data_IF_521604314026
#
_entry.id   IF_521604314026
#
_cell.length_a   1.000
_cell.length_b   1.000
_cell.length_c   1.000
_cell.angle_alpha   90.00
_cell.angle_beta   90.00
_cell.angle_gamma   90.00
#
_symmetry.space_group_name_H-M   'P 1'
#
loop_
_entity.id
_entity.type
_entity.pdbx_description
1 polymer ?
#
# COMPACT_ATOMS: atom_id res chain seq x y z
N UNK A 1 13.55 18.33 -9.59
CA UNK A 1 14.55 16.58 -8.94
C UNK A 1 12.70 16.11 -9.56
N UNK A 2 13.11 14.96 -10.70
CA UNK A 2 12.10 14.44 -11.19
C UNK A 2 12.63 13.04 -11.08
N UNK A 3 11.53 12.29 -10.25
CA UNK A 3 11.33 10.75 -10.10
C UNK A 3 11.15 9.99 -10.92
N UNK A 4 12.17 8.76 -11.39
CA UNK A 4 12.08 7.86 -12.47
C UNK A 4 10.92 6.44 -11.75
N UNK A 5 10.20 6.95 -13.16
CA UNK A 5 9.88 5.99 -13.80
C UNK A 5 8.33 5.88 -14.31
N UNK A 6 7.50 6.27 -13.32
CA UNK A 6 6.02 6.03 -13.43
C UNK A 6 5.19 7.21 -12.87
N UNK A 7 4.78 8.42 -13.63
CA UNK A 7 4.13 9.78 -13.17
C UNK A 7 2.58 9.19 -13.37
N UNK A 8 2.56 7.87 -11.92
CA UNK A 8 1.17 8.02 -11.56
C UNK A 8 0.60 8.58 -10.64
N UNK A 9 -0.84 9.94 -10.80
CA UNK A 9 -1.70 10.61 -10.45
C UNK A 9 -2.39 9.67 -9.84
N UNK A 10 -3.09 9.74 -8.72
CA UNK A 10 -4.38 8.53 -7.97
C UNK A 10 -5.50 9.69 -7.27
N UNK A 11 -6.29 9.94 -7.58
CA UNK A 11 -7.15 10.29 -7.09
C UNK A 11 -8.68 9.99 -6.97
N UNK A 12 -9.27 9.74 -5.52
CA UNK A 12 -10.17 8.64 -5.06
C UNK A 12 -11.49 9.96 -5.39
N UNK A 13 -12.58 9.75 -6.00
CA UNK A 13 -13.50 10.28 -6.51
C UNK A 13 -14.96 9.91 -6.40
N UNK A 14 -15.60 9.78 -5.49
CA UNK A 14 -17.01 9.46 -5.25
C UNK A 14 -16.47 8.01 -4.95
N UNK A 15 -16.77 6.54 -5.55
CA UNK A 15 -16.75 5.68 -5.78
C UNK A 15 -15.99 4.82 -6.37
N UNK A 16 -14.75 5.99 -6.88
CA UNK A 16 -13.76 5.63 -7.83
C UNK A 16 -12.56 5.89 -7.64
N UNK A 17 -11.24 5.28 -8.23
CA UNK A 17 -10.11 5.53 -8.22
C UNK A 17 -10.11 6.27 -9.49
N UNK A 18 -9.44 7.43 -9.27
CA UNK A 18 -9.44 7.65 -11.13
C UNK A 18 -7.36 7.62 -10.97
N UNK A 19 -7.02 6.81 -11.90
CA UNK A 19 -5.40 6.79 -12.43
C UNK A 19 -5.50 7.56 -13.40
N UNK A 20 -3.88 8.67 -13.55
CA UNK A 20 -3.84 9.31 -14.77
C UNK A 20 -2.54 8.73 -15.00
N UNK A 21 -2.51 8.56 -15.65
CA UNK A 21 -1.09 7.74 -16.85
C UNK A 21 -0.18 9.02 -17.88
N UNK A 22 0.64 9.01 -17.77
CA UNK A 22 1.42 10.25 -18.56
C UNK A 22 1.99 9.66 -19.80
N UNK A 23 1.56 10.25 -21.08
CA UNK A 23 1.63 9.85 -22.35
C UNK A 23 3.02 9.21 -22.24
N UNK A 24 3.96 9.24 -21.56
CA UNK A 24 5.73 8.41 -21.22
C UNK A 24 5.19 6.99 -21.59
N UNK A 25 3.85 6.72 -20.28
CA UNK A 25 4.56 5.89 -19.21
C UNK A 25 3.08 4.62 -19.68
N UNK A 26 2.85 4.96 -20.80
CA UNK A 26 2.03 3.77 -21.38
C UNK A 26 2.24 3.76 -22.93
N UNK A 27 2.54 2.94 -23.37
CA UNK A 27 2.18 2.16 -24.80
C UNK A 27 1.15 2.77 -25.40
N UNK A 28 1.09 3.67 -26.53
CA UNK A 28 0.33 4.76 -27.28
C UNK A 28 -0.18 3.80 -28.46
N UNK A 29 0.24 2.82 -29.01
CA UNK A 29 0.45 1.61 -30.42
C UNK A 29 -1.02 0.76 -29.17
N UNK A 30 -0.82 0.42 -27.94
CA UNK A 30 -1.38 -0.22 -27.19
C UNK A 30 -2.88 -0.10 -26.66
N UNK A 31 -3.30 0.95 -26.71
CA UNK A 31 -4.20 1.71 -26.16
C UNK A 31 -5.61 0.91 -25.79
N UNK A 32 -6.23 0.42 -27.64
CA UNK A 32 -7.18 -0.63 -27.46
C UNK A 32 -7.05 -2.18 -26.17
N UNK A 33 -5.77 -3.07 -26.76
CA UNK A 33 -5.56 -3.61 -25.74
C UNK A 33 -5.52 -3.37 -24.23
N UNK A 34 -5.17 -1.98 -23.55
CA UNK A 34 -5.37 -1.55 -22.21
C UNK A 34 -7.03 -1.57 -21.83
N UNK A 35 -7.36 -1.22 -22.70
CA UNK A 35 -9.14 -1.04 -22.77
C UNK A 35 -9.95 -2.45 -22.39
N UNK A 36 -9.17 -3.48 -23.27
CA UNK A 36 -9.79 -4.25 -23.30
C UNK A 36 -9.05 -5.59 -21.76
N UNK A 37 -8.32 -4.82 -21.46
CA UNK A 37 -7.26 -5.64 -19.86
C UNK A 37 -7.18 -5.66 -19.29
N UNK A 38 -7.54 -4.10 -19.10
CA UNK A 38 -7.44 -3.28 -17.48
C UNK A 38 -9.24 -3.04 -16.71
N UNK A 39 -9.08 -4.33 -15.93
CA UNK A 39 -10.71 -3.84 -15.62
C UNK A 39 -11.24 -2.56 -15.31
N UNK A 40 -11.24 -1.80 -16.15
CA UNK A 40 -11.65 0.15 -15.38
C UNK A 40 -11.90 0.54 -16.86
N UNK A 41 -13.25 1.87 -16.63
CA UNK A 41 -12.97 2.34 -17.69
C UNK A 41 -11.83 3.44 -18.03
N UNK A 42 -11.85 3.82 -19.47
CA UNK A 42 -10.54 3.71 -19.95
C UNK A 42 -11.26 5.26 -20.86
N UNK A 43 -10.25 6.13 -20.88
CA UNK A 43 -10.36 7.49 -21.79
C UNK A 43 -9.03 8.02 -21.31
N UNK A 44 -9.27 9.06 -22.61
CA UNK A 44 -7.55 10.07 -23.13
C UNK A 44 -8.48 11.49 -23.03
N UNK A 45 -7.06 12.28 -21.85
CA UNK A 45 -7.44 13.53 -22.20
C UNK A 45 -7.27 14.36 -23.48
N UNK A 46 -7.12 15.73 -23.74
CA UNK A 46 -7.03 16.61 -24.74
C UNK A 46 -5.21 16.27 -25.10
N UNK A 47 -4.80 16.10 -23.35
CA UNK A 47 -3.15 16.17 -23.60
C UNK A 47 -2.74 14.96 -23.81
N UNK A 48 -2.94 13.90 -24.00
CA UNK A 48 -3.30 12.56 -24.49
C UNK A 48 -2.77 11.67 -22.97
N UNK A 49 -3.51 12.16 -21.89
CA UNK A 49 -3.03 11.52 -20.74
C UNK A 49 -4.10 10.10 -20.84
N UNK A 50 -3.68 9.15 -20.19
CA UNK A 50 -4.61 7.76 -20.19
C UNK A 50 -5.04 8.02 -18.65
N UNK A 51 -6.61 7.99 -18.38
CA UNK A 51 -7.42 8.44 -17.32
C UNK A 51 -8.35 6.90 -17.41
N UNK A 52 -7.74 6.07 -16.09
CA UNK A 52 -8.77 4.62 -15.91
C UNK A 52 -9.10 4.98 -14.52
N UNK A 53 -10.26 5.02 -14.77
CA UNK A 53 -11.27 4.65 -13.70
C UNK A 53 -11.90 3.65 -13.12
N UNK A 54 -11.71 3.41 -12.09
CA UNK A 54 -11.97 1.84 -11.52
C UNK A 54 -12.66 2.49 -10.16
N UNK A 55 -13.70 1.07 -10.55
CA UNK A 55 -14.72 1.49 -9.41
C UNK A 55 -14.27 0.65 -7.99
N UNK A 56 -14.27 0.98 -6.92
CA UNK A 56 -14.11 0.78 -5.46
C UNK A 56 -15.19 -0.22 -5.58
N UNK A 57 -14.15 -0.99 -4.24
CA UNK A 57 -15.30 -2.13 -3.37
C UNK A 57 -16.11 -1.37 -2.62
N UNK A 58 -17.00 -1.66 -2.20
CA UNK A 58 -18.05 -1.08 -1.45
C UNK A 58 -17.57 -1.17 -0.07
N UNK A 59 -17.64 -0.48 0.89
CA UNK A 59 -17.44 -0.17 2.44
C UNK A 59 -15.85 -0.24 2.10
N UNK A 60 -15.09 -0.13 1.33
CA UNK A 60 -13.86 0.23 1.87
C UNK A 60 -13.37 1.34 2.04
N UNK A 61 -11.78 1.49 2.43
CA UNK A 61 -11.12 2.89 2.42
C UNK A 61 -9.77 2.89 1.75
N UNK A 62 -8.62 3.63 1.30
CA UNK A 62 -7.56 3.73 1.07
C UNK A 62 -7.00 3.41 2.37
N UNK A 63 -5.82 2.78 2.23
CA UNK A 63 -5.03 2.26 3.00
C UNK A 63 -4.18 3.91 3.58
N UNK A 64 -3.86 4.86 3.17
CA UNK A 64 -3.93 6.12 3.02
C UNK A 64 -4.81 6.90 4.09
N UNK A 65 -6.09 6.42 4.07
CA UNK A 65 -6.87 6.81 5.00
C UNK A 65 -7.22 5.79 6.46
N UNK A 66 -6.51 4.60 6.24
CA UNK A 66 -6.57 3.66 7.57
C UNK A 66 -5.84 4.51 8.15
N UNK A 67 -4.16 4.67 7.68
CA UNK A 67 -3.15 4.96 8.21
C UNK A 67 -3.35 6.05 9.05
N UNK A 68 -4.06 7.28 8.33
CA UNK A 68 -4.57 8.46 9.26
C UNK A 68 -5.49 8.14 10.37
N UNK A 69 -6.21 7.00 10.36
CA UNK A 69 -7.03 6.50 11.51
C UNK A 69 -6.73 5.41 12.49
N UNK A 70 -5.34 5.26 12.55
CA UNK A 70 -4.59 4.17 13.10
C UNK A 70 -3.90 5.09 14.35
N UNK A 71 -4.83 5.00 15.47
CA UNK A 71 -4.01 5.82 16.94
C UNK A 71 -3.31 5.38 17.40
N UNK A 72 -3.77 4.01 17.87
CA UNK A 72 -2.56 2.91 18.27
C UNK A 72 -1.53 2.12 17.83
N UNK A 73 -0.26 1.93 18.46
CA UNK A 73 0.24 0.87 18.09
C UNK A 73 -0.53 -0.47 17.66
N UNK A 74 -1.39 -1.07 18.50
CA UNK A 74 -1.95 -2.43 17.83
C UNK A 74 -2.83 -2.19 16.51
N UNK A 75 -3.58 -0.53 16.20
CA UNK A 75 -4.34 -0.42 15.25
C UNK A 75 -3.62 -0.38 14.00
N UNK A 76 -1.97 0.52 14.30
CA UNK A 76 -0.83 0.20 13.22
C UNK A 76 -0.63 -1.14 12.78
N UNK A 77 0.21 -1.65 14.04
CA UNK A 77 0.17 -2.98 13.72
C UNK A 77 -0.68 -4.19 13.01
N UNK A 78 -1.41 -4.32 13.36
CA UNK A 78 -2.65 -5.05 12.77
C UNK A 78 -2.75 -4.43 11.02
N UNK A 79 -3.30 -2.87 10.91
CA UNK A 79 -3.13 -2.84 9.79
C UNK A 79 -2.34 -3.14 8.97
N UNK A 80 -0.29 -3.17 9.36
CA UNK A 80 0.47 -3.66 9.00
C UNK A 80 0.30 -5.38 8.93
N UNK A 81 -0.47 -6.31 9.08
CA UNK A 81 -0.44 -7.48 9.08
C UNK A 81 -1.58 -7.74 8.37
N UNK A 82 -2.47 -6.96 7.90
CA UNK A 82 -3.52 -7.38 6.85
C UNK A 82 -2.68 -6.78 5.93
N UNK A 83 -1.99 -5.92 5.62
CA UNK A 83 -1.29 -5.51 4.73
C UNK A 83 -0.37 -6.83 3.53
N UNK A 84 0.07 -7.20 4.93
CA UNK A 84 0.97 -8.61 4.75
C UNK A 84 0.01 -10.02 3.72
N UNK A 85 -0.82 -9.68 3.78
CA UNK A 85 -1.74 -10.69 3.00
C UNK A 85 -2.53 -10.40 1.92
N UNK A 86 -2.14 -9.04 1.04
CA UNK A 86 -2.23 -8.94 -0.16
C UNK A 86 -0.52 -9.76 -1.06
N UNK A 87 -1.43 -10.84 -1.68
CA UNK A 87 -1.14 -11.90 -2.54
C UNK A 87 -1.29 -11.36 -3.85
N UNK A 88 0.30 -10.70 -3.96
CA UNK A 88 0.54 -10.53 -5.55
C UNK A 88 0.51 -11.85 -6.32
N UNK A 89 -0.41 -12.09 -6.99
CA UNK A 89 -0.56 -13.65 -7.94
C UNK A 89 0.50 -13.02 -9.35
N UNK A 90 1.85 -13.65 -9.13
CA UNK A 90 2.48 -13.37 -10.27
C UNK A 90 1.60 -13.69 -11.58
N UNK A 91 1.24 -12.97 -12.56
CA UNK A 91 1.31 -13.42 -13.84
C UNK A 91 2.17 -12.76 -14.67
N UNK A 92 2.79 -13.21 -15.92
CA UNK A 92 3.60 -12.59 -16.34
C UNK A 92 3.63 -11.19 -16.70
N UNK A 93 2.09 -10.57 -16.84
CA UNK A 93 2.05 -9.17 -17.26
C UNK A 93 1.74 -8.73 -16.56
N UNK A 94 1.21 -8.55 -15.03
CA UNK A 94 0.51 -7.77 -14.05
C UNK A 94 1.92 -7.20 -13.23
N UNK A 95 2.15 -5.80 -13.05
CA UNK A 95 3.18 -5.29 -12.65
C UNK A 95 3.03 -4.53 -11.51
N UNK A 96 2.93 -4.72 -10.13
CA UNK A 96 2.95 -4.00 -9.10
C UNK A 96 2.78 -2.80 -9.11
N UNK A 97 1.70 -2.22 -8.23
CA UNK A 97 2.40 -0.99 -7.56
C UNK A 97 1.69 -0.84 -6.12
N UNK A 98 3.23 -0.78 -5.62
CA UNK A 98 2.26 -0.40 -4.16
C UNK A 98 2.82 0.65 -3.45
N UNK A 99 1.35 1.12 -3.27
CA UNK A 99 1.08 2.81 -2.82
C UNK A 99 -0.29 3.27 -2.10
N UNK A 100 0.39 3.57 -0.96
CA UNK A 100 -1.19 3.71 0.09
C UNK A 100 -2.81 4.16 -0.50
N UNK A 101 -2.37 4.76 -1.08
CA UNK A 101 -3.59 5.65 -2.23
C UNK A 101 -4.04 4.65 -2.93
N UNK A 102 -3.12 3.18 -3.61
CA UNK A 102 -3.39 2.32 -4.55
C UNK A 102 -4.06 1.15 -4.04
N UNK A 103 -4.40 0.91 -2.39
CA UNK A 103 -4.16 0.05 -1.79
C UNK A 103 -5.47 0.52 -1.11
N UNK A 104 -6.60 -0.58 -1.21
CA UNK A 104 -7.92 -0.49 -0.49
C UNK A 104 -8.50 -1.84 0.69
N UNK A 105 -8.76 -1.42 1.69
CA UNK A 105 -9.23 -2.27 2.60
C UNK A 105 -10.41 -2.08 3.26
N UNK A 106 -10.98 -3.37 3.04
CA UNK A 106 -12.53 -3.49 3.70
C UNK A 106 -12.75 -4.92 4.12
N UNK A 107 -13.06 -4.34 5.98
CA UNK A 107 -12.79 -5.52 6.73
C UNK A 107 -11.39 -6.35 6.91
N UNK A 108 -11.49 -7.49 6.50
CA UNK A 108 -10.04 -8.10 6.42
C UNK A 108 -9.19 -8.49 5.40
N UNK A 109 -10.40 -7.89 4.00
CA UNK A 109 -10.11 -7.51 2.84
C UNK A 109 -8.82 -6.61 2.34
N UNK A 110 -8.03 -6.78 1.68
CA UNK A 110 -7.28 -5.68 1.70
C UNK A 110 -6.82 -5.98 -0.44
N UNK A 111 -7.09 -5.02 -1.04
CA UNK A 111 -7.13 -4.93 -2.43
C UNK A 111 -6.07 -4.42 -3.12
N UNK A 112 -5.33 -4.53 -4.06
CA UNK A 112 -4.47 -3.41 -4.98
C UNK A 112 -5.95 -3.06 -6.11
N UNK A 113 -5.93 -1.59 -6.42
CA UNK A 113 -6.90 -1.17 -7.39
C UNK A 113 -6.47 -1.04 -8.70
N UNK A 114 -5.13 -0.60 -9.38
CA UNK A 114 -4.27 -0.57 -9.74
C UNK A 114 -3.10 -1.32 -10.37
N UNK A 115 -2.29 -1.93 -11.40
CA UNK A 115 -1.62 -2.64 -11.68
C UNK A 115 -1.21 -1.85 -13.05
N UNK A 116 0.40 -1.78 -13.22
CA UNK A 116 0.89 -2.34 -14.66
C UNK A 116 0.78 -3.04 -15.08
N UNK A 117 0.87 -2.82 -16.73
CA UNK A 117 1.06 -4.12 -17.51
C UNK A 117 2.44 -4.08 -18.43
N UNK A 118 2.90 -5.20 -18.43
CA UNK A 118 4.44 -5.45 -18.20
C UNK A 118 4.59 -4.60 -19.85
N UNK A 119 5.88 -4.06 -19.95
CA UNK A 119 5.97 -3.05 -21.30
C UNK A 119 4.92 -2.27 -21.74
N UNK A 120 4.00 -2.10 -21.14
CA UNK A 120 2.91 -1.50 -21.92
C UNK A 120 2.24 -0.46 -21.32
N UNK A 121 2.11 -0.43 -19.81
CA UNK A 121 1.51 0.48 -18.97
C UNK A 121 1.83 0.24 -17.29
N UNK A 122 2.16 1.45 -16.98
CA UNK A 122 3.27 2.29 -16.33
C UNK A 122 2.08 1.24 -14.49
N UNK A 123 3.27 0.55 -13.46
CA UNK A 123 4.46 0.58 -13.47
C UNK A 123 4.70 -0.46 -15.05
N UNK A 124 5.62 -0.69 -15.61
CA UNK A 124 5.96 -1.41 -16.90
C UNK A 124 6.83 -2.49 -16.43
N UNK A 125 7.84 -1.93 -15.27
CA UNK A 125 9.01 -3.41 -15.07
C UNK A 125 8.77 -3.71 -13.79
N UNK A 126 9.16 -4.96 -13.35
CA UNK A 126 8.97 -5.59 -11.86
C UNK A 126 10.71 -5.46 -11.83
N UNK A 127 10.66 -4.76 -10.46
CA UNK A 127 12.38 -4.76 -9.75
C UNK A 127 12.46 -5.34 -8.61
N UNK A 128 12.89 -6.51 -7.79
CA UNK A 128 12.49 -7.16 -6.86
C UNK A 128 13.33 -6.17 -5.86
N UNK A 129 14.38 -5.36 -6.35
CA UNK A 129 15.21 -4.70 -5.58
C UNK A 129 14.29 -3.72 -4.95
N UNK A 130 13.81 -2.49 -5.64
CA UNK A 130 12.64 -1.70 -5.75
C UNK A 130 11.36 -2.03 -4.88
N UNK A 131 11.23 -3.39 -5.25
CA UNK A 131 9.39 -3.68 -4.15
C UNK A 131 9.77 -3.80 -3.11
N UNK A 132 11.16 -4.35 -2.36
CA UNK A 132 11.54 -4.37 -1.26
C UNK A 132 11.88 -3.26 -0.58
N UNK A 133 12.32 -2.15 -1.34
CA UNK A 133 12.44 -0.47 -0.98
C UNK A 133 10.76 -0.31 -0.86
N UNK A 134 10.16 -0.24 -1.61
CA UNK A 134 8.95 0.32 -1.50
C UNK A 134 7.76 -0.68 -0.41
N UNK A 135 8.27 -1.89 -0.28
CA UNK A 135 7.86 -2.53 0.59
C UNK A 135 8.04 -1.89 2.11
N UNK A 136 9.40 -1.90 2.20
CA UNK A 136 9.64 -1.37 3.58
C UNK A 136 8.91 0.07 3.89
N UNK A 137 9.29 1.28 3.06
CA UNK A 137 8.47 2.32 3.33
C UNK A 137 6.94 2.28 3.47
N UNK A 138 6.16 1.24 2.83
CA UNK A 138 4.71 1.11 3.00
C UNK A 138 4.96 0.89 4.60
N UNK A 139 5.42 -0.18 5.17
CA UNK A 139 4.95 -0.52 6.34
C UNK A 139 5.91 0.47 7.55
N UNK A 140 6.75 0.89 7.13
CA UNK A 140 7.30 2.55 7.98
C UNK A 140 6.31 3.98 8.47
N UNK A 141 5.39 3.84 6.84
CA UNK A 141 4.57 4.80 6.85
C UNK A 141 3.61 4.48 7.49
N UNK A 142 2.62 3.07 7.65
CA UNK A 142 2.02 2.32 8.48
C UNK A 142 1.99 2.82 10.15
N UNK A 143 2.93 2.09 10.74
CA UNK A 143 4.02 2.32 11.48
C UNK A 143 4.11 3.68 12.33
N UNK A 144 4.61 4.67 11.76
CA UNK A 144 4.96 6.10 11.85
C UNK A 144 4.05 6.66 11.04
N UNK A 145 3.00 6.69 11.06
CA UNK A 145 1.63 7.87 10.00
C UNK A 145 2.32 9.22 9.99
N UNK A 146 3.15 10.17 10.59
CA UNK A 146 4.20 11.34 10.62
C UNK A 146 5.28 11.02 9.49
N UNK A 147 5.54 9.94 8.88
CA UNK A 147 6.57 9.55 7.63
C UNK A 147 5.81 9.67 6.92
N UNK A 148 5.88 10.33 5.58
CA UNK A 148 5.94 10.42 4.72
C UNK A 148 5.67 9.34 3.62
N UNK A 149 5.18 8.68 2.93
CA UNK A 149 5.42 7.41 1.68
C UNK A 149 6.14 7.46 0.43
N UNK A 150 6.06 8.89 0.32
CA UNK A 150 7.49 8.84 -1.14
C UNK A 150 8.49 9.49 -1.05
N UNK A 151 8.69 10.23 0.60
CA UNK A 151 9.93 10.25 0.94
C UNK A 151 10.79 9.11 1.52
N UNK A 152 10.10 8.27 2.46
CA UNK A 152 10.40 7.13 2.75
C UNK A 152 11.12 5.81 1.42
N UNK A 153 10.29 6.21 0.40
CA UNK A 153 10.47 5.07 -0.35
C UNK A 153 11.64 5.44 -1.35
N UNK A 154 12.38 7.17 -0.98
CA UNK A 154 13.64 7.55 -2.03
C UNK A 154 15.11 7.14 -0.50
N UNK A 155 14.18 7.32 0.95
CA UNK A 155 15.60 7.93 1.76
C UNK A 155 14.99 7.31 2.98
N UNK A 156 14.70 6.00 3.06
CA UNK A 156 14.30 5.42 4.48
C UNK A 156 15.33 5.45 5.42
N UNK A 157 16.51 5.58 5.34
CA UNK A 157 17.77 5.46 5.93
C UNK A 157 17.84 6.47 6.61
N UNK A 158 17.56 8.04 6.21
CA UNK A 158 17.07 8.68 6.76
C UNK A 158 16.35 9.08 8.01
N UNK A 159 15.60 8.22 8.11
CA UNK A 159 14.14 8.62 9.38
C UNK A 159 14.88 7.58 10.66
N UNK A 160 15.45 8.80 11.53
CA UNK A 160 16.10 8.45 12.52
C UNK A 160 14.86 8.01 13.99
N UNK A 161 14.20 6.99 13.42
CA UNK A 161 13.10 6.30 14.61
C UNK A 161 13.91 4.56 14.52
N UNK A 162 14.03 3.84 16.04
CA UNK A 162 14.28 2.92 15.75
C UNK A 162 13.32 1.80 14.76
N UNK A 163 12.24 2.25 15.28
CA UNK A 163 11.28 0.95 14.62
C UNK A 163 11.53 1.24 12.78
N UNK A 164 11.89 2.32 11.89
CA UNK A 164 12.34 2.26 10.73
C UNK A 164 13.84 2.08 10.41
N UNK A 165 14.70 2.44 11.25
CA UNK A 165 15.75 1.54 11.45
C UNK A 165 16.03 0.03 11.29
N UNK A 166 14.85 -0.37 12.64
CA UNK A 166 14.93 -1.98 12.44
C UNK A 166 14.08 -2.55 11.13
N UNK A 167 13.21 -1.60 10.57
CA UNK A 167 12.27 -2.22 9.63
C UNK A 167 13.39 -2.14 8.25
N UNK A 168 14.30 -1.26 8.14
CA UNK A 168 15.08 -0.71 7.12
C UNK A 168 16.30 -1.97 6.91
N UNK A 169 16.57 -2.70 8.32
CA UNK A 169 17.36 -3.99 8.35
C UNK A 169 17.20 -5.05 7.64
N UNK A 170 15.64 -5.29 7.77
CA UNK A 170 15.72 -6.63 6.50
C UNK A 170 15.50 -6.75 5.98
N UNK A 171 16.25 -7.79 5.22
CA UNK A 171 16.60 -8.30 3.71
C UNK A 171 15.25 -8.65 3.15
N UNK A 172 14.30 -9.12 3.51
CA UNK A 172 12.99 -9.80 3.08
C UNK A 172 11.92 -9.47 3.52
N UNK A 173 10.74 -9.54 2.75
CA UNK A 173 9.04 -9.25 3.22
C UNK A 173 9.06 -10.26 4.35
N UNK A 174 9.39 -11.53 3.84
CA UNK A 174 9.12 -12.32 5.15
C UNK A 174 9.78 -12.28 6.65
N UNK A 175 11.04 -11.52 6.42
CA UNK A 175 11.35 -10.92 7.88
C UNK A 175 10.31 -9.72 8.44
N UNK A 176 9.93 -9.14 7.68
CA UNK A 176 9.55 -7.85 8.17
C UNK A 176 8.15 -8.45 8.35
N UNK A 177 7.60 -9.32 7.63
CA UNK A 177 5.94 -9.71 8.07
C UNK A 177 5.97 -10.73 9.40
N UNK A 178 7.12 -11.30 9.62
CA UNK A 178 7.28 -12.45 10.88
C UNK A 178 7.04 -11.07 12.11
N UNK A 179 8.20 -10.07 11.54
CA UNK A 179 8.21 -9.35 12.87
C UNK A 179 7.15 -8.36 13.15
N UNK A 180 6.38 -8.20 12.27
CA UNK A 180 4.91 -7.51 12.60
C UNK A 180 3.50 -7.86 12.77
N UNK A 181 4.02 -9.72 12.28
CA UNK A 181 3.37 -10.78 13.09
C UNK A 181 3.53 -11.03 14.48
N UNK A 182 4.59 -11.39 14.84
CA UNK A 182 5.22 -11.46 16.64
C UNK A 182 5.18 -9.43 17.10
N UNK A 183 4.84 -8.81 17.05
CA UNK A 183 4.49 -7.23 17.57
C UNK A 183 2.93 -7.28 17.82
N UNK A 184 2.62 -7.36 16.95
CA UNK A 184 0.76 -7.50 16.63
C UNK A 184 0.23 -8.42 18.34
N UNK A 185 0.62 -10.21 17.99
CA UNK A 185 0.26 -10.92 18.62
C UNK A 185 0.92 -10.60 20.27
N UNK A 186 2.33 -9.70 20.35
CA UNK A 186 2.79 -9.20 21.83
C UNK A 186 1.96 -8.09 22.16
N UNK A 187 1.69 -7.24 21.35
CA UNK A 187 0.30 -6.09 21.83
C UNK A 187 -0.84 -6.51 22.26
N UNK A 188 -1.31 -7.43 21.28
CA UNK A 188 -2.54 -7.94 21.81
C UNK A 188 -2.89 -8.84 23.25
N UNK A 189 -1.42 -9.47 23.51
CA UNK A 189 -1.27 -10.50 24.91
C UNK A 189 -1.51 -9.83 26.33
N UNK A 190 -0.55 -8.40 25.68
CA UNK A 190 -0.79 -7.04 26.80
C UNK A 190 -1.76 -6.29 26.92
N UNK A 191 -2.57 -5.95 26.19
CA UNK A 191 -3.75 -5.54 26.27
C UNK A 191 -4.96 -6.75 27.13
N UNK A 192 -4.92 -7.62 26.42
CA UNK A 192 -5.82 -8.70 27.44
C UNK A 192 -5.46 -9.36 28.91
N UNK A 193 -4.79 -9.10 28.82
CA UNK A 193 -3.56 -8.94 30.20
C UNK A 193 -3.83 -7.51 31.27
N UNK A 194 -3.87 -6.56 30.90
CA UNK A 194 -4.49 -5.66 31.58
C UNK A 194 -6.09 -5.40 31.70
N UNK A 195 -6.66 -6.00 30.53
CA UNK A 195 -8.16 -6.18 30.51
C UNK A 195 -8.65 -6.99 31.77
N UNK A 196 -7.97 -8.08 32.39
CA UNK A 196 -7.82 -9.31 32.92
C UNK A 196 -7.43 -8.50 34.59
N UNK A 197 -6.96 -8.20 34.72
CA UNK A 197 -6.34 -7.08 35.88
C UNK A 197 -7.30 -6.37 36.32
N UNK A 198 -7.84 -5.59 35.48
CA UNK A 198 -8.99 -4.39 35.59
C UNK A 198 -10.12 -4.86 36.25
N UNK A 199 -10.61 -6.16 35.28
CA UNK A 199 -11.75 -6.86 35.64
C UNK A 199 -11.63 -7.59 37.63
N UNK A 200 -10.53 -8.33 37.20
CA UNK A 200 -10.40 -8.77 38.83
C UNK A 200 -10.69 -7.65 39.61
N UNK A 201 -9.78 -6.40 39.60
CA UNK A 201 -9.77 -5.49 41.24
C UNK A 201 -10.93 -4.60 40.88
N UNK A 202 -11.98 -5.00 40.01
CA UNK A 202 -13.60 -4.02 39.86
C UNK A 202 -14.62 -5.06 40.28
N UNK A 203 -14.34 -6.31 40.27
CA UNK A 203 -15.20 -7.15 40.89
C UNK A 203 -15.03 -7.78 42.42
N UNK A 204 -14.43 -6.83 43.32
CA UNK A 204 -14.24 -7.09 44.61
C UNK A 204 -14.70 -6.07 45.12
N UNK A 205 -16.36 -5.75 45.53
CA UNK A 205 -16.89 -4.60 45.98
C UNK A 205 -18.20 -5.82 46.38
#
# INVERSE_FOLDING_TARGET
>A
MIFEDNHLKLVENDNQLLVTVQPSDYDRKSQEFIKEYVKAQVSLTENGELVLAYELPAFSESLATCIAKATTDLERYSLAQKVATLTVKPNDFNVVYLHPQNIYVSGNDVRLIHYGVSHILAPQVFNQERYLKVYKALVVSILLPKVDFELAVEGLDAVRESIAEKINAFHSIAEINQFISEECHRLEQKIKKVRSKLIKNNGVR
#
